data_IF_849239208576
#
_entry.id   IF_849239208576
#
_cell.length_a   1.000
_cell.length_b   1.000
_cell.length_c   1.000
_cell.angle_alpha   90.00
_cell.angle_beta   90.00
_cell.angle_gamma   90.00
#
_symmetry.space_group_name_H-M   'P 1'
#
loop_
_entity.id
_entity.type
_entity.pdbx_description
1 polymer ?
#
# COMPACT_ATOMS: atom_id res chain seq x y z
N UNK A 1 -5.26 13.38 -21.42
CA UNK A 1 -4.54 11.86 -22.00
C UNK A 1 -4.98 10.31 -21.42
N UNK A 2 -5.57 9.49 -22.12
CA UNK A 2 -5.89 7.88 -21.34
C UNK A 2 -4.71 6.46 -21.42
N UNK A 3 -3.86 7.30 -20.85
CA UNK A 3 -2.86 6.02 -20.80
C UNK A 3 -3.41 4.57 -21.22
N UNK A 4 -2.62 3.51 -21.80
CA UNK A 4 -3.19 2.20 -21.51
C UNK A 4 -2.77 1.81 -20.01
N UNK A 5 -1.74 2.38 -19.47
CA UNK A 5 -1.32 1.34 -18.04
C UNK A 5 -1.22 2.80 -17.56
N UNK A 6 -1.48 2.77 -16.12
CA UNK A 6 -0.99 3.76 -15.20
C UNK A 6 -0.63 3.14 -13.88
N UNK A 7 0.71 3.34 -12.97
CA UNK A 7 1.31 2.71 -12.14
C UNK A 7 1.33 3.93 -11.25
N UNK A 8 1.42 3.87 -10.13
CA UNK A 8 0.57 4.57 -8.72
C UNK A 8 1.47 4.23 -7.33
N UNK A 9 2.33 4.81 -6.63
CA UNK A 9 2.61 4.72 -5.63
C UNK A 9 2.34 5.37 -4.22
N UNK A 10 1.11 4.90 -3.70
CA UNK A 10 1.25 5.88 -1.79
C UNK A 10 1.74 5.18 -0.40
N UNK A 11 1.49 5.81 0.65
CA UNK A 11 1.70 5.42 1.70
C UNK A 11 0.23 4.15 1.88
N UNK A 12 0.91 3.46 2.69
CA UNK A 12 0.08 1.90 2.58
C UNK A 12 -1.29 2.74 3.88
N UNK A 13 -1.02 3.43 4.42
CA UNK A 13 -2.45 4.51 4.96
C UNK A 13 -3.24 4.83 3.91
N UNK A 14 -3.05 5.16 2.50
CA UNK A 14 -4.24 5.61 2.01
C UNK A 14 -5.43 4.42 1.52
N UNK A 15 -5.48 3.45 2.33
CA UNK A 15 -6.08 1.83 2.56
C UNK A 15 -7.19 2.43 3.61
N UNK A 16 -6.65 3.23 4.88
CA UNK A 16 -7.87 3.01 5.44
C UNK A 16 -7.88 4.64 5.50
N UNK A 17 -7.32 5.93 5.17
CA UNK A 17 -7.77 7.24 4.67
C UNK A 17 -9.14 7.83 4.39
N UNK A 18 -9.90 8.69 5.01
CA UNK A 18 -9.22 9.44 6.54
C UNK A 18 -9.87 8.39 7.76
N UNK A 19 -9.20 8.54 8.76
CA UNK A 19 -9.32 8.01 9.92
C UNK A 19 -11.01 7.74 10.48
N UNK A 20 -11.91 8.35 10.39
CA UNK A 20 -13.17 8.92 10.49
C UNK A 20 -13.98 8.40 9.38
N UNK A 21 -13.64 8.00 8.28
CA UNK A 21 -14.25 7.14 6.99
C UNK A 21 -13.40 6.21 6.27
N UNK A 22 -13.59 5.22 6.76
CA UNK A 22 -12.19 4.11 6.62
C UNK A 22 -12.48 3.69 5.39
N UNK A 23 -11.01 3.99 4.17
CA UNK A 23 -11.05 3.35 2.89
C UNK A 23 -12.15 4.37 2.17
N UNK A 24 -12.60 5.62 2.86
CA UNK A 24 -12.52 6.33 1.71
C UNK A 24 -11.72 6.83 0.28
N UNK A 25 -10.99 7.21 0.59
CA UNK A 25 -9.73 7.90 -0.04
C UNK A 25 -9.20 7.03 -1.32
N UNK A 26 -9.19 5.47 -0.81
CA UNK A 26 -8.94 4.91 -1.76
C UNK A 26 -10.22 4.54 -2.73
N UNK A 27 -11.70 4.61 -2.17
CA UNK A 27 -12.68 3.87 -2.90
C UNK A 27 -12.38 5.43 -3.75
N UNK A 28 -12.29 6.46 -3.79
CA UNK A 28 -12.57 7.57 -4.59
C UNK A 28 -11.47 7.36 -6.01
N UNK A 29 -10.39 7.28 -5.62
CA UNK A 29 -9.06 6.85 -6.74
C UNK A 29 -9.75 5.33 -7.33
N UNK A 30 -10.09 4.66 -7.12
CA UNK A 30 -10.85 3.37 -7.70
C UNK A 30 -12.20 3.31 -8.19
N UNK A 31 -13.22 4.43 -8.00
CA UNK A 31 -14.16 5.17 -8.64
C UNK A 31 -13.68 6.08 -9.92
N UNK A 32 -12.61 7.08 -9.75
CA UNK A 32 -12.48 7.85 -10.53
C UNK A 32 -11.50 6.80 -11.40
N UNK A 33 -10.79 5.92 -11.88
CA UNK A 33 -10.31 5.13 -12.35
C UNK A 33 -11.76 4.33 -13.32
N UNK A 34 -12.10 3.46 -12.43
CA UNK A 34 -13.65 3.09 -13.43
C UNK A 34 -14.23 3.16 -14.33
N UNK A 35 -14.46 4.89 -13.66
CA UNK A 35 -15.16 5.63 -14.45
C UNK A 35 -14.11 6.16 -16.08
N UNK A 36 -12.97 5.69 -15.83
CA UNK A 36 -12.49 5.91 -16.96
C UNK A 36 -11.75 4.93 -17.88
N UNK A 37 -12.84 3.78 -17.36
CA UNK A 37 -12.42 2.39 -18.29
C UNK A 37 -11.50 2.06 -18.02
N UNK A 38 -10.69 1.86 -16.76
CA UNK A 38 -9.59 0.90 -16.36
C UNK A 38 -10.18 0.17 -14.82
N UNK A 39 -9.59 -1.25 -15.24
CA UNK A 39 -9.35 -1.88 -14.18
C UNK A 39 -8.20 -1.93 -13.86
N UNK A 40 -7.93 -2.00 -12.00
CA UNK A 40 -6.85 -2.40 -11.40
C UNK A 40 -6.67 -2.81 -10.31
N UNK A 41 -5.13 -3.32 -10.39
CA UNK A 41 -4.53 -4.49 -9.17
C UNK A 41 -4.42 -2.94 -8.17
N UNK A 42 -3.96 -3.92 -6.84
CA UNK A 42 -3.27 -3.17 -5.89
C UNK A 42 -2.96 -3.66 -4.98
N UNK A 43 -1.50 -3.48 -4.24
CA UNK A 43 -1.07 -4.20 -3.31
C UNK A 43 -0.07 -3.61 -2.40
N UNK A 44 0.28 -4.02 -1.32
CA UNK A 44 0.93 -3.24 -0.42
C UNK A 44 1.73 -4.16 -0.09
N UNK A 45 3.23 -3.47 -0.60
CA UNK A 45 4.08 -4.21 -0.79
C UNK A 45 5.77 -3.64 0.43
N UNK A 46 6.34 -4.50 1.07
CA UNK A 46 7.55 -4.16 1.58
C UNK A 46 8.73 -4.34 1.12
N UNK A 47 9.76 -3.95 1.18
CA UNK A 47 10.60 -4.07 0.65
C UNK A 47 11.39 -4.92 1.41
N UNK A 48 11.40 -4.86 2.45
CA UNK A 48 12.19 -5.69 3.59
C UNK A 48 11.77 -7.59 3.54
N UNK A 49 10.63 -7.24 3.15
CA UNK A 49 9.91 -8.64 2.95
C UNK A 49 10.36 -9.52 1.51
N UNK A 50 10.68 -8.64 0.59
CA UNK A 50 11.41 -9.19 -0.63
C UNK A 50 12.52 -9.21 -0.96
N UNK A 51 13.83 -9.58 0.12
CA UNK A 51 15.12 -9.57 -0.12
C UNK A 51 15.92 -8.23 0.50
N UNK A 52 15.07 -6.76 0.46
CA UNK A 52 15.34 -5.30 0.47
C UNK A 52 16.12 -5.10 1.63
N UNK A 53 17.30 -3.93 1.75
CA UNK A 53 17.84 -3.97 3.16
C UNK A 53 17.06 -2.30 3.52
N UNK A 54 15.95 -2.29 2.95
CA UNK A 54 15.14 -1.94 3.08
C UNK A 54 13.57 -1.81 3.70
N UNK A 55 13.44 -1.53 5.18
CA UNK A 55 12.06 -1.58 5.70
C UNK A 55 11.17 -0.15 5.29
N UNK A 56 10.49 -0.35 4.00
CA UNK A 56 9.76 0.35 2.92
C UNK A 56 8.28 0.23 2.87
N UNK A 57 7.27 0.32 3.54
CA UNK A 57 5.87 -0.59 3.18
C UNK A 57 5.00 0.62 2.72
N UNK A 58 4.72 0.48 1.17
CA UNK A 58 4.16 1.79 0.29
C UNK A 58 2.72 0.45 -0.70
N UNK A 59 1.90 0.70 -0.76
CA UNK A 59 0.86 0.89 -1.86
C UNK A 59 0.81 0.63 -3.05
N UNK A 60 1.38 0.09 -3.94
CA UNK A 60 0.94 -0.19 -5.62
C UNK A 60 -0.25 -0.30 -5.80
N UNK A 61 -0.34 1.06 -6.79
CA UNK A 61 -1.91 0.96 -7.60
C UNK A 61 -1.36 0.59 -9.17
N UNK A 62 -1.96 -0.50 -9.80
CA UNK A 62 -1.57 -0.71 -11.40
C UNK A 62 -2.62 -0.91 -12.07
N UNK A 63 -3.41 0.00 -13.07
CA UNK A 63 -4.67 0.19 -13.10
C UNK A 63 -4.19 0.33 -14.91
N UNK A 64 -5.08 -0.69 -15.84
CA UNK A 64 -4.79 -1.37 -16.92
C UNK A 64 -6.37 -0.70 -17.83
N UNK A 65 -6.61 -0.13 -19.13
CA UNK A 65 -7.39 0.72 -19.55
C UNK A 65 -8.31 -1.28 -20.43
N UNK A 66 -9.55 -0.56 -20.60
CA UNK A 66 -10.54 -1.34 -21.22
C UNK A 66 -9.71 -1.90 -22.36
N UNK A 67 -9.02 -1.23 -23.12
CA UNK A 67 -8.67 -1.28 -24.44
C UNK A 67 -7.45 -2.37 -24.38
N UNK A 68 -6.82 -2.67 -23.22
CA UNK A 68 -5.77 -3.85 -23.26
C UNK A 68 -5.92 -5.04 -23.15
N UNK A 69 -5.17 -5.97 -23.83
CA UNK A 69 -5.62 -7.43 -23.42
C UNK A 69 -5.51 -7.72 -22.02
N UNK A 70 -4.77 -7.32 -21.03
CA UNK A 70 -4.60 -7.47 -19.68
C UNK A 70 -6.27 -7.44 -19.45
N UNK A 71 -6.83 -6.58 -19.57
CA UNK A 71 -8.28 -5.96 -19.11
C UNK A 71 -9.09 -6.95 -19.39
N UNK A 72 -9.06 -7.49 -20.59
CA UNK A 72 -10.04 -8.80 -21.47
C UNK A 72 -9.54 -10.03 -20.73
N UNK A 73 -8.63 -10.26 -21.07
CA UNK A 73 -8.18 -11.43 -20.53
C UNK A 73 -8.76 -12.28 -18.98
N UNK A 74 -8.58 -11.15 -18.28
CA UNK A 74 -9.05 -10.60 -16.49
C UNK A 74 -10.95 -10.73 -16.77
N UNK A 75 -11.43 -9.96 -17.51
CA UNK A 75 -12.61 -9.45 -17.80
C UNK A 75 -13.13 -10.92 -18.07
N UNK A 76 -12.84 -11.86 -19.19
CA UNK A 76 -13.37 -13.00 -19.80
C UNK A 76 -13.35 -14.20 -18.46
N UNK A 77 -12.10 -14.49 -17.63
CA UNK A 77 -11.86 -15.15 -16.46
C UNK A 77 -13.16 -14.96 -15.47
N UNK A 78 -13.28 -13.29 -14.75
CA UNK A 78 -14.48 -13.22 -14.19
C UNK A 78 -15.87 -13.11 -14.50
N UNK A 79 -15.66 -12.94 -15.83
CA UNK A 79 -17.03 -13.32 -16.26
C UNK A 79 -17.79 -14.98 -15.98
N UNK A 80 -16.55 -16.09 -16.46
CA UNK A 80 -16.72 -17.32 -16.16
C UNK A 80 -17.03 -17.64 -14.78
N UNK A 81 -16.25 -17.13 -13.96
CA UNK A 81 -15.91 -17.54 -12.70
C UNK A 81 -16.05 -16.81 -11.59
N UNK A 82 -15.96 -15.34 -11.65
CA UNK A 82 -16.95 -14.45 -10.61
C UNK A 82 -15.68 -14.27 -9.62
N UNK A 83 -15.41 -14.14 -8.49
CA UNK A 83 -14.30 -14.17 -7.60
C UNK A 83 -13.44 -15.39 -7.77
N UNK A 84 -13.51 -16.11 -7.77
CA UNK A 84 -12.45 -17.41 -7.85
C UNK A 84 -11.42 -16.54 -8.76
N UNK A 85 -11.93 -16.04 -9.85
CA UNK A 85 -10.76 -15.21 -11.11
C UNK A 85 -10.09 -14.48 -10.66
N UNK A 86 -10.78 -13.47 -9.40
CA UNK A 86 -10.23 -12.54 -9.03
C UNK A 86 -9.27 -13.12 -8.03
N UNK A 87 -9.54 -14.00 -7.43
CA UNK A 87 -8.54 -14.67 -6.11
C UNK A 87 -7.37 -14.85 -6.63
N UNK A 88 -7.49 -16.08 -7.93
CA UNK A 88 -6.27 -16.24 -8.60
C UNK A 88 -5.46 -15.14 -9.28
N UNK A 89 -6.34 -14.34 -9.55
CA UNK A 89 -5.76 -13.51 -10.32
C UNK A 89 -4.93 -12.63 -9.34
N UNK A 90 -5.48 -11.96 -7.93
CA UNK A 90 -4.47 -11.79 -7.10
C UNK A 90 -3.31 -12.65 -6.21
N UNK A 91 -3.59 -13.45 -6.38
CA UNK A 91 -2.31 -14.51 -5.40
C UNK A 91 -1.74 -15.11 -6.65
N UNK A 92 -2.04 -15.39 -7.64
CA UNK A 92 -0.82 -16.32 -8.55
C UNK A 92 -0.83 -15.52 -10.23
N UNK A 93 -1.77 -14.94 -10.84
CA UNK A 93 -1.89 -14.72 -12.43
C UNK A 93 -1.31 -12.99 -12.52
N UNK A 94 -1.86 -12.00 -11.58
CA UNK A 94 -2.30 -10.85 -11.93
C UNK A 94 -0.35 -10.52 -11.93
N UNK A 95 -0.23 -9.18 -12.17
CA UNK A 95 0.87 -8.73 -12.40
C UNK A 95 1.93 -8.30 -11.28
N UNK A 96 1.17 -8.10 -9.58
CA UNK A 96 2.23 -8.25 -8.62
C UNK A 96 2.05 -9.36 -8.19
N UNK A 97 1.26 -10.67 -8.54
CA UNK A 97 1.07 -11.63 -7.64
C UNK A 97 2.42 -12.38 -8.38
N UNK A 98 2.55 -11.97 -9.50
CA UNK A 98 3.80 -12.56 -10.32
C UNK A 98 5.18 -12.04 -9.97
N UNK A 99 5.09 -10.76 -9.69
CA UNK A 99 6.51 -9.89 -9.28
C UNK A 99 6.58 -10.46 -7.55
N UNK A 100 5.49 -10.43 -6.58
CA UNK A 100 5.90 -10.57 -5.51
C UNK A 100 5.01 -11.81 -5.25
N UNK A 101 5.52 -13.05 -5.16
CA UNK A 101 4.65 -14.07 -4.24
C UNK A 101 4.21 -13.88 -2.99
N UNK A 102 3.38 -14.52 -3.46
CA UNK A 102 2.34 -14.71 -1.52
C UNK A 102 2.04 -16.04 -1.56
N UNK A 103 1.81 -16.44 -0.17
CA UNK A 103 1.23 -18.19 0.46
C UNK A 103 -0.38 -17.98 -0.21
N UNK A 104 -0.28 -19.10 -0.42
CA UNK A 104 -1.44 -20.11 -1.23
C UNK A 104 -2.97 -19.52 -0.36
N UNK A 105 -2.60 -19.37 1.47
CA UNK A 105 -3.91 -19.23 1.90
C UNK A 105 -4.12 -17.43 2.17
N UNK A 106 -5.10 -17.43 2.14
CA UNK A 106 -5.68 -15.73 2.73
C UNK A 106 -6.20 -16.06 3.65
N UNK A 107 -6.42 -14.87 4.33
CA UNK A 107 -6.94 -14.72 5.78
C UNK A 107 -8.19 -13.87 5.88
N UNK A 108 -8.59 -13.38 5.12
CA UNK A 108 -9.50 -12.68 5.14
C UNK A 108 -9.66 -11.77 3.73
N UNK A 109 -11.07 -11.96 3.44
CA UNK A 109 -11.51 -10.71 2.11
C UNK A 109 -12.84 -10.34 2.02
N UNK A 110 -12.86 -8.98 1.31
CA UNK A 110 -13.90 -8.65 0.94
C UNK A 110 -14.56 -8.40 -0.34
N UNK A 111 -15.73 -8.80 -0.71
CA UNK A 111 -16.37 -8.54 -2.34
C UNK A 111 -17.08 -7.29 -2.48
N UNK A 112 -16.87 -6.35 -2.99
CA UNK A 112 -17.69 -5.22 -2.87
C UNK A 112 -18.00 -4.60 -3.93
N UNK A 113 -18.77 -3.81 -4.70
CA UNK A 113 -19.33 -3.29 -5.65
C UNK A 113 -19.08 -2.10 -5.69
N UNK A 114 -18.69 -0.82 -7.00
CA UNK A 114 -17.78 0.47 -6.93
C UNK A 114 -18.76 1.26 -6.60
N UNK A 115 -20.15 0.86 -7.26
CA UNK A 115 -21.85 1.71 -7.03
C UNK A 115 -21.90 1.32 -5.49
N UNK A 116 -22.11 0.16 -4.62
CA UNK A 116 -22.35 0.80 -3.08
C UNK A 116 -21.86 1.53 -2.49
N UNK A 117 -20.00 1.65 -2.88
CA UNK A 117 -19.03 2.50 -2.42
C UNK A 117 -19.32 3.76 -2.47
N UNK A 118 -20.42 4.47 -3.18
CA UNK A 118 -21.06 5.38 -4.56
C UNK A 118 -20.65 6.75 -3.48
N UNK A 119 -20.27 7.46 -3.65
CA UNK A 119 -20.55 8.99 -3.18
C UNK A 119 -21.25 9.62 -4.89
N UNK A 120 -22.48 9.85 -4.87
CA UNK A 120 -23.01 10.83 -5.55
C UNK A 120 -22.00 11.83 -5.73
N UNK A 121 -21.63 12.61 -4.91
CA UNK A 121 -21.04 13.50 -4.62
C UNK A 121 -19.70 13.72 -3.36
N UNK A 122 -18.46 13.94 -3.77
CA UNK A 122 -17.53 13.58 -2.55
C UNK A 122 -17.79 14.82 -1.57
N UNK A 123 -18.69 15.48 -2.02
CA UNK A 123 -18.65 16.34 -0.90
C UNK A 123 -20.22 16.16 0.61
N UNK A 124 -20.74 15.02 0.03
CA UNK A 124 -21.63 14.21 0.49
C UNK A 124 -21.74 13.19 1.27
N UNK A 125 -20.08 12.34 1.37
CA UNK A 125 -20.01 11.09 1.98
C UNK A 125 -20.72 11.13 2.92
N UNK A 126 -21.28 9.68 3.30
CA UNK A 126 -22.35 9.71 4.89
C UNK A 126 -20.68 9.72 5.75
N UNK A 127 -20.54 10.27 7.07
CA UNK A 127 -19.86 10.28 8.03
C UNK A 127 -19.34 8.64 8.21
N UNK A 128 -20.49 7.57 8.19
CA UNK A 128 -20.63 6.73 8.86
C UNK A 128 -20.19 5.45 7.61
N UNK A 129 -19.82 6.06 6.63
CA UNK A 129 -19.11 4.75 5.28
C UNK A 129 -18.02 4.35 5.70
N UNK A 130 -17.66 2.83 5.84
CA UNK A 130 -16.71 2.18 6.59
C UNK A 130 -16.53 1.24 5.16
N UNK A 131 -15.00 1.18 4.75
CA UNK A 131 -15.23 0.29 3.51
C UNK A 131 -13.62 -0.02 3.94
N UNK A 132 -13.86 -1.85 4.57
CA UNK A 132 -12.83 -2.84 4.81
C UNK A 132 -12.20 -3.18 3.48
N UNK A 133 -11.20 -2.44 3.24
CA UNK A 133 -9.63 -2.77 2.49
C UNK A 133 -8.37 -4.09 2.88
N UNK A 134 -8.22 -4.74 2.49
CA UNK A 134 -6.89 -5.42 3.02
C UNK A 134 -5.62 -5.06 1.92
N UNK A 135 -4.65 -5.61 2.20
CA UNK A 135 -3.38 -5.58 1.78
C UNK A 135 -3.11 -5.96 0.37
N UNK A 136 -3.88 -6.23 -0.62
CA UNK A 136 -4.24 -6.88 -1.85
C UNK A 136 -6.01 -6.48 -2.40
N UNK A 137 -5.62 -6.69 -3.69
CA UNK A 137 -7.02 -6.53 -4.27
C UNK A 137 -6.97 -6.18 -5.54
N UNK A 138 -7.91 -6.78 -6.14
CA UNK A 138 -8.45 -6.19 -7.77
C UNK A 138 -9.68 -5.48 -8.17
N UNK A 139 -9.81 -4.67 -8.79
CA UNK A 139 -11.23 -4.23 -8.91
C UNK A 139 -11.72 -4.66 -10.66
N UNK A 140 -12.23 -5.29 -11.16
CA UNK A 140 -13.12 -5.33 -12.44
C UNK A 140 -14.32 -5.25 -12.68
N UNK A 141 -14.71 -4.27 -13.48
CA UNK A 141 -16.00 -4.31 -14.44
C UNK A 141 -16.51 -3.62 -12.66
N UNK A 142 -16.24 -2.56 -11.89
CA UNK A 142 -16.97 -2.52 -10.94
C UNK A 142 -17.23 -3.14 -10.06
N UNK A 143 -16.36 -4.52 -10.00
CA UNK A 143 -16.74 -5.34 -8.52
C UNK A 143 -15.44 -5.35 -8.17
N UNK A 144 -14.74 -5.43 -6.71
CA UNK A 144 -13.84 -4.82 -5.78
C UNK A 144 -13.74 -5.77 -5.15
N UNK A 145 -12.44 -7.01 -5.24
CA UNK A 145 -11.92 -7.87 -4.73
C UNK A 145 -10.60 -7.63 -3.88
N UNK A 146 -11.07 -7.82 -2.23
CA UNK A 146 -9.75 -7.15 -1.61
C UNK A 146 -9.85 -8.07 -0.66
N UNK A 147 -8.23 -8.73 -0.55
CA UNK A 147 -7.75 -9.71 0.27
C UNK A 147 -6.75 -9.83 0.90
N UNK A 148 -6.24 -10.40 2.28
CA UNK A 148 -5.59 -10.31 3.49
C UNK A 148 -4.45 -11.31 2.89
N UNK A 149 -3.34 -11.16 2.19
CA UNK A 149 -2.26 -11.82 1.87
C UNK A 149 -1.02 -11.77 2.66
N UNK A 150 -0.65 -13.01 2.59
CA UNK A 150 1.26 -12.82 3.14
C UNK A 150 2.41 -13.04 2.13
N UNK A 151 3.25 -12.20 2.45
CA UNK A 151 4.29 -12.49 1.39
C UNK A 151 4.86 -13.79 1.76
N UNK A 152 5.27 -14.32 0.53
CA UNK A 152 6.44 -15.60 0.34
C UNK A 152 8.04 -14.40 0.52
N UNK A 153 8.07 -14.85 2.15
CA UNK A 153 9.24 -14.37 2.61
C UNK A 153 10.63 -14.18 1.66
N UNK A 154 11.37 -13.54 1.34
CA UNK A 154 13.05 -13.74 1.12
C UNK A 154 13.83 -13.40 1.72
N UNK A 155 14.88 -13.82 2.84
CA UNK A 155 16.02 -13.55 3.32
C UNK A 155 16.22 -11.95 3.21
N UNK A 156 16.40 -11.53 4.36
CA UNK A 156 15.94 -10.27 4.59
C UNK A 156 18.12 -9.55 3.75
N UNK A 157 18.43 -8.71 3.08
CA UNK A 157 19.65 -8.33 3.03
C UNK A 157 20.03 -7.27 4.22
N UNK A 158 20.83 -7.57 5.25
CA UNK A 158 21.09 -6.75 6.24
C UNK A 158 21.90 -5.25 5.80
N UNK A 159 21.58 -4.17 6.42
CA UNK A 159 22.25 -2.94 5.84
C UNK A 159 24.06 -3.49 5.72
N UNK A 160 24.38 -3.97 6.65
CA UNK A 160 26.12 -4.19 6.46
C UNK A 160 26.21 -4.41 5.22
N UNK A 161 25.77 -5.10 4.66
CA UNK A 161 26.03 -5.74 3.38
C UNK A 161 26.09 -4.57 2.10
N UNK A 162 25.70 -3.46 2.00
CA UNK A 162 25.93 -2.86 1.23
C UNK A 162 26.27 -1.14 1.63
N UNK A 163 26.80 -1.57 3.15
CA UNK A 163 27.61 0.02 3.43
C UNK A 163 28.41 -0.27 2.42
N UNK A 164 29.13 1.02 2.00
CA UNK A 164 30.53 1.51 1.74
C UNK A 164 31.30 0.70 2.36
N UNK A 165 32.40 -0.16 1.82
CA UNK A 165 33.89 0.07 2.53
C UNK A 165 34.91 0.59 2.06
N UNK A 166 35.61 1.68 3.05
CA UNK A 166 36.52 2.16 2.60
C UNK A 166 36.62 4.04 2.98
N UNK A 167 37.43 4.57 1.92
CA UNK A 167 37.49 6.12 2.16
C UNK A 167 36.35 6.76 1.54
N UNK A 168 35.47 6.90 2.74
CA UNK A 168 33.82 7.87 2.61
C UNK A 168 34.11 8.81 2.96
N UNK A 169 33.84 9.78 1.34
CA UNK A 169 33.95 11.68 1.70
C UNK A 169 33.27 12.23 2.92
N UNK A 170 33.91 13.06 3.47
CA UNK A 170 33.52 13.22 4.92
C UNK A 170 31.92 14.03 4.99
N UNK A 171 32.07 14.45 3.63
CA UNK A 171 30.37 15.32 3.49
C UNK A 171 29.13 13.84 3.70
N UNK A 172 29.40 12.81 3.69
CA UNK A 172 28.31 11.87 4.19
C UNK A 172 28.34 11.58 5.62
N UNK A 173 29.37 11.99 6.17
CA UNK A 173 28.96 11.93 7.77
C UNK A 173 27.85 12.81 8.40
N UNK A 174 27.48 12.92 9.47
CA UNK A 174 26.79 13.92 10.30
C UNK A 174 27.94 14.35 10.81
N UNK A 175 27.77 15.44 10.90
CA UNK A 175 28.56 16.39 11.89
C UNK A 175 28.54 16.72 13.32
N UNK A 176 29.46 16.65 14.03
CA UNK A 176 29.58 16.34 15.80
C UNK A 176 28.12 17.38 16.29
N UNK A 177 28.10 18.46 15.65
CA UNK A 177 27.26 19.92 16.26
C UNK A 177 25.36 18.94 15.77
N UNK A 178 25.62 18.29 15.01
CA UNK A 178 24.55 18.00 14.48
C UNK A 178 24.23 16.62 14.97
N UNK A 179 25.05 15.95 15.61
CA UNK A 179 24.66 14.53 16.62
C UNK A 179 23.03 14.67 17.70
N UNK A 180 22.86 15.34 18.40
CA UNK A 180 22.02 15.21 19.15
C UNK A 180 20.76 15.96 18.62
N UNK A 181 20.56 16.21 17.42
CA UNK A 181 19.56 16.44 16.48
C UNK A 181 18.80 15.30 15.98
N UNK A 182 20.19 14.53 15.34
CA UNK A 182 19.61 13.56 14.92
C UNK A 182 19.33 12.29 15.87
N UNK A 183 19.85 11.92 16.98
CA UNK A 183 19.67 11.02 18.31
C UNK A 183 18.18 11.43 18.63
N UNK A 184 17.67 12.94 18.60
CA UNK A 184 16.30 12.72 19.20
C UNK A 184 15.34 12.76 17.94
N UNK A 185 16.02 12.82 17.01
CA UNK A 185 14.75 12.64 15.62
C UNK A 185 14.78 10.81 15.63
N UNK A 186 15.92 10.24 15.47
CA UNK A 186 15.08 8.57 15.43
C UNK A 186 15.82 8.20 16.39
N UNK A 187 15.90 8.34 17.93
CA UNK A 187 15.41 8.14 18.74
C UNK A 187 13.84 7.77 19.29
N UNK A 188 13.48 6.35 19.96
CA UNK A 188 11.97 6.59 20.48
C UNK A 188 11.55 7.84 20.90
N UNK A 189 10.32 8.01 21.32
CA UNK A 189 9.95 9.20 21.91
C UNK A 189 8.78 9.36 22.17
N UNK A 190 8.08 9.60 23.21
CA UNK A 190 5.73 9.98 23.51
C UNK A 190 6.05 10.88 24.38
N UNK A 191 5.61 11.63 23.51
CA UNK A 191 5.58 13.10 23.82
C UNK A 191 3.93 13.53 23.60
N UNK A 192 3.46 14.60 24.77
CA UNK A 192 2.49 15.10 24.72
C UNK A 192 2.47 16.09 24.04
N UNK A 193 1.00 15.79 22.72
CA UNK A 193 1.04 17.21 22.28
C UNK A 193 -0.43 17.31 22.23
N UNK A 194 -0.67 18.72 21.55
CA UNK A 194 -1.90 19.47 21.42
C UNK A 194 -2.38 20.05 20.49
N UNK A 195 -3.43 19.36 20.15
CA UNK A 195 -4.27 19.57 18.57
C UNK A 195 -4.82 20.95 18.09
N UNK A 196 -5.16 21.36 17.24
CA UNK A 196 -5.47 22.66 17.07
C UNK A 196 -6.65 23.08 17.74
N UNK A 197 -7.80 22.20 18.33
CA UNK A 197 -8.96 21.98 18.95
C UNK A 197 -9.03 21.70 20.00
N UNK A 198 -7.81 22.38 20.93
CA UNK A 198 -7.46 21.86 22.18
C UNK A 198 -7.05 21.07 22.87
N UNK A 199 -7.24 19.65 21.80
CA UNK A 199 -7.45 17.88 22.09
C UNK A 199 -6.15 17.53 22.47
N UNK A 200 -5.82 16.72 23.58
CA UNK A 200 -4.22 16.42 23.88
C UNK A 200 -4.28 14.96 23.22
N UNK A 201 -3.05 14.35 23.09
CA UNK A 201 -2.85 13.31 22.51
C UNK A 201 -1.24 13.19 22.87
N UNK A 202 -1.13 11.70 22.68
CA UNK A 202 0.60 11.27 22.88
C UNK A 202 0.93 11.04 21.62
N UNK A 203 1.95 12.01 21.22
CA UNK A 203 2.71 11.39 19.88
C UNK A 203 3.46 10.73 20.19
N UNK A 204 3.78 9.71 19.69
CA UNK A 204 4.51 8.49 19.40
C UNK A 204 5.63 8.17 18.32
N UNK A 205 6.69 7.95 18.09
CA UNK A 205 7.47 8.05 17.28
C UNK A 205 8.95 7.39 17.03
N UNK A 206 9.80 7.26 15.84
CA UNK A 206 11.16 6.96 16.29
C UNK A 206 11.31 5.15 16.98
N UNK A 207 12.68 5.14 16.25
CA UNK A 207 13.65 3.91 16.75
C UNK A 207 13.01 3.29 18.03
N UNK A 208 12.35 1.84 18.40
CA UNK A 208 12.56 1.27 19.79
C UNK A 208 14.13 1.26 20.06
N UNK A 209 15.31 0.77 19.42
CA UNK A 209 15.83 0.53 19.52
C UNK A 209 16.69 1.43 18.97
N UNK A 210 18.13 2.62 19.69
CA UNK A 210 19.14 3.18 18.97
C UNK A 210 20.25 3.20 19.76
N UNK A 211 21.30 3.28 18.80
CA UNK A 211 21.65 2.67 17.16
C UNK A 211 21.17 1.75 16.95
N UNK A 212 20.44 1.76 15.98
CA UNK A 212 19.51 0.72 15.35
C UNK A 212 20.71 -0.62 14.62
N UNK A 213 20.65 -1.75 15.08
CA UNK A 213 21.19 -3.01 14.94
C UNK A 213 21.58 -2.50 13.37
N UNK A 214 23.04 -3.39 12.44
CA UNK A 214 23.22 -3.52 11.42
C UNK A 214 22.83 -4.79 10.72
N UNK A 215 22.77 -5.58 11.85
CA UNK A 215 22.13 -7.08 11.34
C UNK A 215 20.94 -7.53 10.81
#
# INVERSE_FOLDING_TARGET
>A
KRPKYILLENVDRILWSPAKQYGRDFSIILRCLYEKGYSVEGRVINAAEYGQAQRRRRTFIFAYHNQTNLFRELAEKVCIHGIKSMHEHVTETGVFAKAFPVKAHARSYTDNWIDEMSYADVSEVSKEQRVQLYNAGVMMNGRIYSVDITPVYEAPIPIKNILETGDVDEHFFLRDEDMPKWIYAKGAKKEQRRKRDGTEYYFSEGAVQFPEPLD
#
